data_IF_403489073388
#
_entry.id   IF_403489073388
#
_cell.length_a   1.000
_cell.length_b   1.000
_cell.length_c   1.000
_cell.angle_alpha   90.00
_cell.angle_beta   90.00
_cell.angle_gamma   90.00
#
_symmetry.space_group_name_H-M   'P 1'
#
loop_
_entity.id
_entity.type
_entity.pdbx_description
1 polymer ?
#
# COMPACT_ATOMS: atom_id res chain seq x y z
N UNK A 1 -3.91 -11.33 5.22
CA UNK A 1 -3.81 -12.64 4.99
C UNK A 1 -2.52 -13.13 4.29
N UNK A 2 -1.74 -13.96 5.02
CA UNK A 2 -0.24 -14.60 4.63
C UNK A 2 -0.40 -15.67 3.46
N UNK A 3 0.04 -15.03 1.77
CA UNK A 3 0.21 -15.75 1.15
C UNK A 3 1.77 -15.96 0.65
N UNK A 4 2.58 -17.20 0.82
CA UNK A 4 3.83 -17.48 0.31
C UNK A 4 4.52 -16.76 0.79
N UNK A 5 4.56 -16.34 2.63
CA UNK A 5 5.20 -15.14 3.05
C UNK A 5 4.77 -13.77 2.46
N UNK A 6 4.19 -13.46 1.84
CA UNK A 6 3.75 -11.85 1.65
C UNK A 6 2.48 -11.48 2.50
N UNK A 7 2.01 -10.46 2.09
CA UNK A 7 0.76 -9.82 2.61
C UNK A 7 -0.30 -9.82 1.99
N UNK A 8 -1.21 -10.28 2.18
CA UNK A 8 -2.18 -9.78 0.75
C UNK A 8 -3.41 -9.47 1.68
N UNK A 9 -4.50 -8.83 1.46
CA UNK A 9 -5.87 -8.56 1.79
C UNK A 9 -6.98 -9.13 1.12
N UNK A 10 -7.58 -10.52 1.91
CA UNK A 10 -8.61 -11.33 0.97
C UNK A 10 -9.67 -10.34 1.00
N UNK A 11 -9.89 -9.53 -0.11
CA UNK A 11 -11.08 -8.60 -0.39
C UNK A 11 -12.46 -9.76 0.49
N UNK A 12 -13.91 -9.16 0.57
CA UNK A 12 -14.72 -9.69 0.94
C UNK A 12 -14.67 -10.65 1.76
N UNK A 13 -13.60 -11.30 2.46
CA UNK A 13 -13.29 -11.99 3.47
C UNK A 13 -13.53 -13.79 2.37
N UNK A 14 -13.31 -13.45 1.32
CA UNK A 14 -12.86 -14.56 0.18
C UNK A 14 -11.12 -14.57 -0.23
N UNK A 15 -10.86 -15.85 0.16
CA UNK A 15 -9.49 -16.07 0.12
C UNK A 15 -9.22 -16.46 -1.11
N UNK A 16 -10.12 -16.72 -2.35
CA UNK A 16 -9.94 -16.99 -3.45
C UNK A 16 -9.40 -15.13 -4.87
N UNK A 17 -9.88 -14.20 -3.95
CA UNK A 17 -9.19 -12.99 -4.57
C UNK A 17 -8.88 -11.90 -3.69
N UNK A 18 -6.70 -11.99 -3.84
CA UNK A 18 -6.25 -11.21 -3.41
C UNK A 18 -5.81 -10.02 -3.54
N UNK A 19 -5.55 -9.17 -3.02
CA UNK A 19 -4.69 -7.92 -3.42
C UNK A 19 -3.97 -7.57 -2.64
N UNK A 20 -2.50 -7.15 -3.20
CA UNK A 20 -1.62 -7.11 -2.65
C UNK A 20 -1.52 -5.76 -1.57
N UNK A 21 -1.29 -5.72 -0.52
CA UNK A 21 -1.13 -4.76 0.46
C UNK A 21 0.18 -4.03 -0.37
N UNK A 22 -0.08 -2.63 -0.77
CA UNK A 22 0.84 -1.69 -0.99
C UNK A 22 1.30 -1.06 0.04
N UNK A 23 0.94 -0.12 0.58
CA UNK A 23 0.88 1.20 1.61
C UNK A 23 -0.02 0.74 3.10
N UNK A 24 0.36 0.72 4.26
CA UNK A 24 -0.24 0.56 5.46
C UNK A 24 0.14 1.86 6.24
N UNK A 25 0.16 2.74 6.61
CA UNK A 25 0.25 4.04 7.61
C UNK A 25 -0.51 3.47 8.90
N UNK A 26 0.22 3.58 10.26
CA UNK A 26 -0.27 3.81 11.46
C UNK A 26 -0.74 4.92 12.03
N UNK A 27 -0.73 5.09 13.37
CA UNK A 27 -1.45 6.02 13.91
C UNK A 27 0.12 7.04 13.87
N UNK A 28 0.77 6.58 13.80
CA UNK A 28 2.59 7.39 13.81
C UNK A 28 3.03 7.62 12.43
N UNK A 29 2.85 7.00 11.74
CA UNK A 29 3.14 7.19 10.28
C UNK A 29 2.75 8.51 9.81
N UNK A 30 3.53 9.58 9.17
CA UNK A 30 2.73 10.78 8.55
C UNK A 30 3.88 11.10 7.12
N UNK A 31 2.76 11.28 6.33
CA UNK A 31 3.21 12.00 5.13
C UNK A 31 3.02 13.32 5.04
N UNK A 32 3.94 14.41 4.94
CA UNK A 32 3.43 15.94 4.74
C UNK A 32 3.99 16.27 2.96
N UNK A 33 2.85 16.75 2.48
CA UNK A 33 2.76 17.03 0.72
C UNK A 33 3.12 18.75 0.99
N UNK A 34 3.77 19.56 0.36
CA UNK A 34 3.46 20.86 -0.39
C UNK A 34 2.34 20.82 -1.49
N UNK A 35 1.50 21.72 -1.72
CA UNK A 35 0.59 22.10 -2.57
C UNK A 35 1.54 21.73 -4.57
N UNK A 36 0.76 21.08 -4.73
CA UNK A 36 1.93 20.98 -6.08
C UNK A 36 2.57 19.96 -6.24
N UNK A 37 2.91 19.27 -5.18
CA UNK A 37 3.94 18.09 -5.16
C UNK A 37 3.20 16.76 -5.10
N UNK A 38 3.76 16.42 -6.25
CA UNK A 38 3.11 15.30 -6.76
C UNK A 38 3.91 13.63 -5.84
N UNK A 39 3.18 13.25 -5.12
CA UNK A 39 3.97 11.81 -4.16
C UNK A 39 3.23 10.75 -4.59
N UNK A 40 4.78 10.32 -5.72
CA UNK A 40 4.62 8.85 -6.46
C UNK A 40 4.50 7.62 -5.10
N UNK A 41 3.57 6.69 -5.58
CA UNK A 41 2.92 5.96 -5.09
C UNK A 41 3.21 4.29 -5.75
N UNK A 42 3.04 3.05 -4.89
CA UNK A 42 3.59 2.49 -5.90
C UNK A 42 2.56 1.68 -7.34
N UNK A 43 3.04 1.06 -8.32
CA UNK A 43 1.95 0.58 -9.16
C UNK A 43 1.48 1.89 -9.86
N UNK A 44 2.10 2.34 -10.22
CA UNK A 44 1.70 3.80 -11.25
C UNK A 44 0.10 4.81 -10.03
N UNK A 45 -0.02 4.54 -8.96
CA UNK A 45 -0.45 5.56 -8.21
C UNK A 45 0.23 6.91 -7.79
N UNK A 46 -0.38 7.96 -8.30
CA UNK A 46 -0.16 9.14 -7.23
C UNK A 46 -1.05 9.88 -6.61
N UNK A 47 -0.42 10.93 -5.37
CA UNK A 47 -1.45 12.07 -4.95
C UNK A 47 -0.96 13.16 -4.55
N UNK A 48 -1.80 14.04 -5.23
CA UNK A 48 -1.32 15.13 -5.28
C UNK A 48 -2.27 16.47 -4.53
N UNK A 49 -1.51 16.54 -3.57
CA UNK A 49 -2.47 18.02 -2.82
C UNK A 49 -2.06 19.16 -3.57
N UNK A 50 -3.16 19.57 -4.46
CA UNK A 50 -3.60 20.88 -5.52
C UNK A 50 -3.30 22.35 -4.91
N UNK A 51 -4.47 22.59 -4.01
CA UNK A 51 -4.75 23.89 -3.66
C UNK A 51 -5.06 23.92 -1.92
N UNK A 52 -4.65 24.39 -1.00
CA UNK A 52 -5.32 24.70 -0.16
C UNK A 52 -6.08 26.00 0.18
N UNK A 53 -7.36 25.94 0.66
CA UNK A 53 -8.46 26.53 0.05
C UNK A 53 -8.02 28.54 1.20
N UNK A 54 -8.43 29.34 0.95
CA UNK A 54 -8.65 30.76 1.03
C UNK A 54 -8.56 31.28 2.79
N UNK A 55 -9.23 29.65 3.39
CA UNK A 55 -9.57 30.01 4.89
C UNK A 55 -8.38 29.07 5.47
N UNK A 56 -7.57 28.36 4.75
CA UNK A 56 -6.91 27.36 5.16
C UNK A 56 -7.15 26.43 6.15
N UNK A 57 -8.11 25.53 5.92
CA UNK A 57 -8.75 24.43 6.23
C UNK A 57 -9.39 23.25 5.90
N UNK A 58 -9.24 23.79 3.91
CA UNK A 58 -10.02 22.68 3.11
C UNK A 58 -8.64 22.20 2.61
N UNK A 59 -8.19 21.19 1.51
CA UNK A 59 -7.29 21.43 0.78
C UNK A 59 -8.00 20.24 -0.28
N UNK A 60 -7.93 20.64 -1.74
CA UNK A 60 -8.26 19.79 -2.75
C UNK A 60 -6.75 18.86 -3.15
N UNK A 61 -7.65 17.45 -3.35
CA UNK A 61 -6.87 16.12 -2.79
C UNK A 61 -7.22 16.00 -4.32
N UNK A 62 -5.95 15.57 -5.52
CA UNK A 62 -6.15 14.47 -6.50
C UNK A 62 -5.73 13.33 -6.28
N UNK A 63 -6.20 12.28 -7.00
CA UNK A 63 -5.69 10.77 -6.73
C UNK A 63 -5.69 10.29 -8.70
N UNK A 64 -4.27 10.16 -9.00
CA UNK A 64 -3.84 9.73 -10.14
C UNK A 64 -3.31 8.35 -10.22
N UNK A 65 -3.84 7.71 -11.47
CA UNK A 65 -3.21 6.24 -12.25
C UNK A 65 -2.66 6.20 -13.32
N UNK A 66 -1.31 6.09 -13.42
CA UNK A 66 -0.04 6.79 -14.59
C UNK A 66 -0.28 7.39 -15.13
N UNK A 67 -0.43 8.68 -14.37
CA UNK A 67 -0.24 10.39 -14.52
C UNK A 67 -1.47 10.45 -15.05
N UNK A 68 -2.52 9.99 -15.21
CA UNK A 68 -4.13 10.33 -15.26
C UNK A 68 -4.69 10.44 -13.85
N UNK A 69 -5.64 11.44 -13.78
CA UNK A 69 -6.45 12.02 -12.73
C UNK A 69 -7.70 11.13 -12.81
N UNK A 70 -7.90 10.06 -11.49
CA UNK A 70 -9.18 9.40 -11.79
C UNK A 70 -10.06 9.48 -10.79
N UNK A 71 -9.77 10.33 -9.54
CA UNK A 71 -10.36 10.79 -8.46
C UNK A 71 -9.73 12.12 -7.95
N UNK A 72 -10.56 12.89 -7.48
CA UNK A 72 -10.64 14.09 -6.79
C UNK A 72 -11.59 14.61 -6.07
N UNK A 73 -11.39 15.18 -4.33
CA UNK A 73 -11.73 15.39 -3.44
C UNK A 73 -11.60 16.66 -3.08
N UNK A 74 -12.46 17.85 -2.30
CA UNK A 74 -12.30 19.05 -1.93
C UNK A 74 -12.56 18.18 0.06
N UNK A 75 -10.81 18.26 1.03
CA UNK A 75 -11.67 17.83 2.20
C UNK A 75 -11.44 18.95 3.12
N UNK A 76 -12.07 19.00 4.21
CA UNK A 76 -12.12 20.06 5.34
C UNK A 76 -11.57 19.63 6.53
N UNK A 77 -10.36 19.89 6.88
CA UNK A 77 -9.37 19.38 7.77
C UNK A 77 -10.05 19.68 9.31
N UNK A 78 -11.29 20.61 9.49
CA UNK A 78 -11.57 20.83 10.50
C UNK A 78 -12.97 20.05 10.38
N UNK A 79 -13.29 19.13 9.53
CA UNK A 79 -14.70 18.17 9.88
C UNK A 79 -14.63 17.79 11.22
N UNK A 80 -15.67 17.67 12.26
CA UNK A 80 -15.73 17.03 13.52
C UNK A 80 -16.20 15.84 13.25
N UNK A 81 -16.48 15.12 12.53
CA UNK A 81 -16.79 13.57 11.78
C UNK A 81 -15.01 13.46 11.61
N UNK A 82 -14.84 12.11 11.78
CA UNK A 82 -13.42 11.70 11.48
C UNK A 82 -13.63 11.38 9.76
N UNK A 83 -14.42 10.98 9.70
CA UNK A 83 -14.70 10.33 7.96
C UNK A 83 -14.62 11.51 7.49
N UNK A 84 -15.42 12.83 7.27
CA UNK A 84 -15.74 13.70 6.94
C UNK A 84 -13.83 14.52 6.44
N UNK A 85 -12.80 14.46 7.21
CA UNK A 85 -11.64 14.07 7.25
C UNK A 85 -10.96 13.52 6.33
N UNK A 86 -11.22 12.15 5.59
CA UNK A 86 -11.13 11.24 5.14
C UNK A 86 -11.22 11.33 3.94
N UNK A 87 -10.12 11.38 2.78
CA UNK A 87 -10.68 10.75 1.40
C UNK A 87 -10.33 9.45 1.02
N UNK A 88 -11.11 8.94 0.40
CA UNK A 88 -11.22 7.03 0.07
C UNK A 88 -11.55 6.95 -1.38
N UNK A 89 -11.13 6.71 -2.00
CA UNK A 89 -11.14 6.04 -3.26
C UNK A 89 -11.50 4.48 -3.43
N UNK A 90 -12.57 4.33 -4.12
CA UNK A 90 -13.20 2.64 -4.25
C UNK A 90 -13.16 2.24 -5.21
N UNK A 91 -13.20 1.07 -5.48
CA UNK A 91 -13.57 -0.12 -6.64
C UNK A 91 -15.34 -0.04 -6.99
N UNK A 92 -15.54 -0.83 -7.89
CA UNK A 92 -17.02 -1.13 -8.39
C UNK A 92 -17.90 -1.47 -7.52
N UNK A 93 -17.33 -2.17 -6.21
CA UNK A 93 -17.92 -3.09 -5.63
C UNK A 93 -17.74 -2.25 -4.15
N UNK A 94 -17.41 -1.06 -4.11
CA UNK A 94 -17.42 -0.18 -2.62
C UNK A 94 -16.33 -0.69 -1.65
N UNK A 95 -15.39 -1.03 -2.83
CA UNK A 95 -14.05 -2.04 -1.80
C UNK A 95 -13.08 -0.21 -1.93
N UNK A 96 -12.58 -0.07 -0.96
CA UNK A 96 -11.27 1.12 -0.82
C UNK A 96 -9.78 -0.25 -1.40
N UNK A 97 -9.73 1.04 -2.45
CA UNK A 97 -8.65 1.04 -3.02
C UNK A 97 -7.14 1.84 -2.46
N UNK A 98 -7.64 3.26 -2.16
CA UNK A 98 -6.70 3.66 -1.59
C UNK A 98 -7.47 4.75 -0.61
N UNK A 99 -7.01 5.40 0.77
CA UNK A 99 -7.59 6.37 1.59
C UNK A 99 -6.62 6.81 2.47
N UNK A 100 -6.75 8.13 2.51
CA UNK A 100 -5.99 8.68 3.30
C UNK A 100 -6.64 9.88 4.54
N UNK A 101 -6.56 10.11 5.61
CA UNK A 101 -6.66 11.37 6.67
C UNK A 101 -6.07 12.23 6.52
N UNK A 102 -6.72 13.10 6.56
CA UNK A 102 -6.04 14.55 6.39
C UNK A 102 -6.07 14.92 8.17
N UNK A 103 -4.27 15.14 8.60
CA UNK A 103 -4.40 14.82 9.85
C UNK A 103 -4.24 16.91 10.30
N UNK A 104 -3.61 17.55 9.16
CA UNK A 104 -3.40 18.88 10.00
C UNK A 104 -3.27 19.29 7.94
N UNK A 105 -4.05 20.54 8.23
CA UNK A 105 -3.86 21.72 7.04
C UNK A 105 -2.95 22.93 7.22
N UNK A 106 -1.83 23.50 6.66
CA UNK A 106 -0.98 24.59 6.99
C UNK A 106 -0.71 25.58 5.93
N UNK A 107 -1.63 26.46 5.90
CA UNK A 107 -1.43 27.69 4.79
C UNK A 107 -0.19 28.86 5.88
N UNK A 108 1.12 28.94 5.09
CA UNK A 108 1.58 29.96 5.20
C UNK A 108 2.44 30.61 3.88
N UNK A 109 3.12 31.85 3.98
CA UNK A 109 2.99 33.44 3.76
C UNK A 109 4.14 32.64 2.45
N UNK A 110 5.19 31.70 2.46
CA UNK A 110 6.00 30.89 1.39
C UNK A 110 5.72 29.61 0.80
N UNK A 111 4.75 28.80 1.90
CA UNK A 111 4.60 27.56 1.61
C UNK A 111 3.43 26.92 2.28
N UNK A 112 3.15 26.30 1.53
CA UNK A 112 1.58 25.65 2.00
C UNK A 112 1.23 24.33 2.02
N UNK A 113 0.72 23.11 2.81
CA UNK A 113 1.42 21.62 3.10
C UNK A 113 0.57 21.29 3.85
N UNK A 114 0.27 20.04 3.18
CA UNK A 114 -0.86 19.35 3.96
C UNK A 114 -0.28 17.71 4.62
N UNK A 115 -0.85 17.33 6.12
CA UNK A 115 0.04 16.11 6.49
C UNK A 115 -1.22 15.49 6.49
N UNK A 116 -0.93 13.85 6.37
CA UNK A 116 -1.40 12.87 5.93
C UNK A 116 -1.11 11.80 7.39
N UNK A 117 -2.07 11.20 7.46
CA UNK A 117 -1.86 10.04 8.21
C UNK A 117 -2.51 8.64 8.04
N UNK A 118 -2.65 7.82 8.61
CA UNK A 118 -3.48 6.06 8.17
C UNK A 118 -3.87 6.00 6.24
N UNK A 119 -2.78 6.22 5.96
CA UNK A 119 -2.58 6.26 4.52
C UNK A 119 -2.66 4.84 4.09
N UNK A 120 -3.33 4.02 3.61
CA UNK A 120 -3.98 2.47 2.67
C UNK A 120 -3.69 2.67 1.32
N UNK A 121 -2.81 2.26 0.82
CA UNK A 121 -2.92 1.75 -0.53
C UNK A 121 -3.15 -0.03 -0.91
N UNK A 122 -3.92 -0.65 -1.77
CA UNK A 122 -4.05 -1.41 -2.13
C UNK A 122 -3.79 -1.68 -3.85
N UNK A 123 -3.23 -2.86 -4.09
CA UNK A 123 -2.80 -3.14 -5.40
C UNK A 123 -4.54 -3.22 -6.23
N UNK A 124 -4.74 -2.67 -7.25
CA UNK A 124 -6.34 -2.93 -8.03
C UNK A 124 -5.68 -3.71 -9.03
N UNK A 125 -4.39 -5.01 -9.14
CA UNK A 125 -4.50 -6.03 -9.45
C UNK A 125 -4.43 -6.80 -8.95
N UNK A 126 -5.80 -7.61 -9.04
CA UNK A 126 -5.91 -8.86 -8.12
C UNK A 126 -5.44 -10.28 -8.67
N UNK A 127 -4.94 -11.01 -7.76
CA UNK A 127 -4.91 -12.18 -7.57
C UNK A 127 -5.85 -13.28 -7.79
N UNK A 128 -6.72 -13.74 -8.61
CA UNK A 128 -7.41 -14.67 -8.65
C UNK A 128 -7.03 -16.08 -8.62
N UNK A 129 -7.72 -16.85 -7.52
CA UNK A 129 -7.22 -17.97 -7.33
C UNK A 129 -8.22 -19.25 -7.68
N UNK A 130 -8.44 -20.02 -8.79
CA UNK A 130 -9.26 -20.87 -8.26
C UNK A 130 -8.93 -22.04 -8.25
N UNK A 131 -9.96 -23.49 -7.92
CA UNK A 131 -9.87 -24.85 -7.16
C UNK A 131 -9.33 -25.60 -8.68
N UNK A 132 -8.08 -26.02 -8.19
CA UNK A 132 -7.23 -26.74 -9.16
C UNK A 132 -5.73 -25.89 -9.92
N UNK A 133 -5.76 -24.72 -9.14
CA UNK A 133 -4.37 -23.83 -9.50
C UNK A 133 -3.44 -24.46 -8.91
N UNK A 134 -2.25 -24.61 -9.55
CA UNK A 134 -1.02 -25.15 -8.66
C UNK A 134 -0.20 -23.71 -8.81
N UNK A 135 0.40 -23.77 -7.14
CA UNK A 135 1.40 -23.08 -6.79
C UNK A 135 2.90 -23.93 -6.02
N UNK A 136 3.70 -24.22 -7.29
CA UNK A 136 4.77 -25.04 -7.20
C UNK A 136 4.47 -26.45 -6.29
N UNK A 137 4.67 -26.84 -5.69
CA UNK A 137 4.54 -28.25 -5.69
C UNK A 137 3.36 -28.53 -4.25
N UNK A 138 2.60 -27.36 -4.89
CA UNK A 138 1.03 -27.53 -4.04
C UNK A 138 0.25 -27.38 -4.91
N UNK A 139 -1.07 -27.68 -5.22
CA UNK A 139 -2.24 -27.57 -5.89
C UNK A 139 -3.47 -27.02 -4.61
N UNK A 140 -4.37 -25.52 -5.13
CA UNK A 140 -5.73 -25.58 -4.49
C UNK A 140 -6.72 -26.47 -4.73
N UNK A 141 -7.05 -27.21 -3.79
CA UNK A 141 -8.07 -28.38 -3.04
C UNK A 141 -9.61 -27.22 -2.76
N UNK A 142 -9.66 -25.92 -2.39
CA UNK A 142 -10.50 -25.16 -2.27
C UNK A 142 -10.67 -24.09 -1.18
N UNK A 143 -11.62 -23.71 -0.59
CA UNK A 143 -11.79 -21.90 -0.49
C UNK A 143 -12.28 -22.68 1.17
N UNK A 144 -12.12 -23.95 1.86
CA UNK A 144 -12.90 -24.21 3.04
C UNK A 144 -12.16 -25.07 3.50
N UNK A 145 -11.69 -25.57 5.00
CA UNK A 145 -11.41 -26.11 5.76
C UNK A 145 -12.20 -27.92 5.34
N UNK A 146 -11.74 -29.08 4.79
CA UNK A 146 -12.33 -30.14 4.50
C UNK A 146 -12.00 -30.69 5.67
N UNK A 147 -13.90 -31.24 6.56
CA UNK A 147 -13.76 -32.11 7.33
C UNK A 147 -12.69 -33.59 7.24
N UNK A 148 -12.65 -33.81 8.81
CA UNK A 148 -11.50 -34.76 9.25
C UNK A 148 -9.66 -34.25 9.02
N UNK A 149 -9.58 -33.05 7.95
CA UNK A 149 -8.47 -32.20 8.14
C UNK A 149 -7.78 -31.72 9.71
N UNK A 150 -6.46 -33.02 9.52
CA UNK A 150 -5.68 -33.00 10.58
C UNK A 150 -5.35 -31.37 9.84
N UNK A 151 -5.85 -30.26 10.42
CA UNK A 151 -5.34 -28.52 10.71
C UNK A 151 -4.23 -28.80 12.33
N UNK A 152 -2.80 -28.81 11.54
CA UNK A 152 -2.01 -28.14 12.11
C UNK A 152 -1.43 -26.85 12.17
N UNK A 153 -2.34 -26.15 12.83
CA UNK A 153 -2.16 -24.69 12.60
C UNK A 153 -2.81 -24.09 13.63
N UNK A 154 -2.18 -22.33 14.42
CA UNK A 154 -2.80 -21.06 14.77
C UNK A 154 -3.74 -20.85 14.02
N UNK A 155 -4.25 -19.75 13.44
CA UNK A 155 -4.91 -18.78 12.94
C UNK A 155 -3.80 -17.23 12.50
N UNK A 156 -3.75 -16.64 11.47
CA UNK A 156 -2.27 -15.71 11.39
C UNK A 156 -2.48 -14.96 13.02
N UNK A 157 -1.32 -14.58 13.51
CA UNK A 157 -1.24 -13.40 14.44
C UNK A 157 -1.94 -13.99 15.81
N UNK A 158 -1.90 -14.95 16.31
CA UNK A 158 -2.06 -15.98 17.73
C UNK A 158 -3.56 -16.13 17.38
N UNK A 159 -4.47 -16.20 16.60
CA UNK A 159 -5.97 -16.23 16.63
C UNK A 159 -6.17 -17.52 17.04
N UNK A 160 -7.74 -17.97 16.97
CA UNK A 160 -8.00 -18.83 17.19
C UNK A 160 -7.60 -20.13 16.53
N UNK A 161 -7.53 -21.31 17.17
CA UNK A 161 -6.99 -22.62 16.08
C UNK A 161 -8.63 -22.97 14.73
N UNK A 162 -7.82 -23.06 13.73
CA UNK A 162 -8.86 -23.17 12.69
C UNK A 162 -9.33 -24.41 12.55
N UNK A 163 -11.18 -24.40 12.13
CA UNK A 163 -11.55 -25.75 12.14
C UNK A 163 -12.61 -26.11 10.92
N UNK A 164 -12.96 -27.07 10.99
CA UNK A 164 -13.20 -27.69 9.79
C UNK A 164 -14.54 -26.74 9.42
N UNK A 165 -14.95 -26.39 8.16
CA UNK A 165 -15.91 -25.81 7.31
C UNK A 165 -15.56 -24.09 7.88
N UNK A 166 -13.80 -23.94 8.56
CA UNK A 166 -13.63 -22.34 8.37
C UNK A 166 -13.60 -21.94 6.68
N UNK A 167 -13.59 -20.94 6.45
CA UNK A 167 -13.20 -20.20 5.19
C UNK A 167 -11.72 -20.01 5.31
N UNK A 168 -11.08 -20.85 4.66
CA UNK A 168 -9.61 -20.28 4.22
C UNK A 168 -9.38 -20.94 3.33
N UNK A 169 -8.45 -20.54 2.15
CA UNK A 169 -7.15 -20.99 1.03
C UNK A 169 -6.91 -22.50 1.51
N UNK A 170 -7.20 -23.42 1.25
CA UNK A 170 -6.76 -25.09 1.09
C UNK A 170 -6.13 -25.39 0.44
N UNK A 171 -4.43 -26.01 0.13
CA UNK A 171 -3.81 -26.17 -0.42
C UNK A 171 -3.34 -27.81 0.06
N UNK A 172 -2.81 -28.87 -0.92
CA UNK A 172 -2.40 -29.72 -0.93
C UNK A 172 -0.94 -30.08 -1.93
N UNK A 173 0.21 -30.58 -1.19
CA UNK A 173 1.53 -31.26 -1.85
C UNK A 173 0.62 -31.69 -3.25
N UNK A 174 1.37 -31.28 -4.10
CA UNK A 174 0.79 -32.48 -5.31
C UNK A 174 1.67 -33.33 -5.63
N UNK A 175 3.27 -33.08 -5.54
CA UNK A 175 4.26 -33.94 -5.31
C UNK A 175 4.71 -34.53 -4.07
N UNK A 176 5.49 -35.37 -4.04
CA UNK A 176 6.29 -36.40 -2.59
C UNK A 176 7.05 -34.97 -2.53
N UNK A 177 7.41 -34.38 -1.42
CA UNK A 177 8.47 -33.31 -0.55
C UNK A 177 9.89 -34.79 -0.13
N UNK A 178 10.79 -34.86 -0.44
CA UNK A 178 11.96 -35.62 -0.26
C UNK A 178 12.57 -34.88 0.91
N UNK A 179 13.00 -35.02 1.95
CA UNK A 179 14.13 -34.40 2.89
C UNK A 179 15.29 -35.08 3.09
N UNK A 180 15.91 -34.25 1.95
CA UNK A 180 17.37 -35.06 1.77
C UNK A 180 18.63 -34.50 2.79
N UNK A 181 19.38 -34.99 3.30
CA UNK A 181 20.40 -34.28 4.14
C UNK A 181 20.94 -33.20 3.27
N UNK A 182 21.27 -32.11 3.54
CA UNK A 182 21.84 -30.44 3.48
C UNK A 182 21.06 -30.30 1.45
N UNK A 183 20.16 -30.30 1.49
CA UNK A 183 19.52 -29.92 0.36
C UNK A 183 18.38 -29.07 0.76
N UNK A 184 17.80 -27.78 -0.41
CA UNK A 184 17.32 -26.88 -0.43
C UNK A 184 16.00 -26.98 -1.58
N UNK A 185 15.16 -27.38 -0.85
CA UNK A 185 14.23 -27.92 -1.91
C UNK A 185 13.10 -26.41 -1.84
N UNK A 186 12.96 -25.80 -3.44
CA UNK A 186 11.89 -24.73 -3.67
C UNK A 186 11.12 -24.89 -3.73
N UNK A 187 9.73 -24.71 -2.70
CA UNK A 187 8.27 -24.78 -2.42
C UNK A 187 7.56 -24.11 -3.62
N UNK A 188 8.05 -22.48 -3.62
CA UNK A 188 7.15 -21.99 -4.63
C UNK A 188 7.87 -20.43 -4.42
N UNK A 189 7.99 -20.23 -5.76
CA UNK A 189 8.98 -18.54 -5.66
C UNK A 189 10.15 -18.49 -5.10
N UNK A 190 10.29 -18.08 -3.90
CA UNK A 190 11.01 -17.59 -2.78
C UNK A 190 11.50 -18.18 -1.77
N UNK A 191 10.11 -18.95 -1.47
CA UNK A 191 9.83 -19.85 -0.20
C UNK A 191 10.96 -21.26 -0.27
N UNK A 192 11.73 -21.59 0.14
CA UNK A 192 12.48 -22.93 0.51
C UNK A 192 12.42 -23.40 1.44
N UNK A 193 12.55 -25.04 1.40
CA UNK A 193 12.50 -25.36 2.68
C UNK A 193 14.27 -26.14 2.76
N UNK A 194 14.80 -25.92 3.71
CA UNK A 194 15.99 -25.99 3.86
C UNK A 194 16.25 -27.77 5.33
N UNK A 195 17.11 -28.42 4.75
CA UNK A 195 17.04 -29.63 5.43
C UNK A 195 18.66 -29.49 5.83
N UNK A 196 18.75 -29.61 7.17
CA UNK A 196 20.00 -30.07 7.59
C UNK A 196 20.91 -31.01 7.14
N UNK A 197 22.21 -30.72 7.30
CA UNK A 197 23.53 -32.01 6.76
C UNK A 197 23.88 -32.83 8.00
N UNK A 198 22.48 -33.63 8.30
CA UNK A 198 22.64 -34.25 9.47
C UNK A 198 21.51 -35.81 9.23
N UNK A 199 22.62 -37.00 8.71
CA UNK A 199 21.81 -37.98 8.49
C UNK A 199 21.29 -38.94 9.25
N UNK A 200 21.77 -38.39 10.84
CA UNK A 200 21.21 -38.82 11.79
C UNK A 200 19.53 -38.27 12.51
N UNK A 201 19.55 -36.88 12.54
CA UNK A 201 18.76 -36.40 12.84
C UNK A 201 17.48 -35.56 11.89
N UNK A 202 16.86 -35.74 11.02
CA UNK A 202 15.90 -34.49 10.35
C UNK A 202 15.63 -33.50 11.11
N UNK A 203 16.54 -32.40 10.45
CA UNK A 203 16.08 -31.28 11.15
C UNK A 203 15.59 -30.48 9.84
N UNK A 204 14.77 -29.66 9.90
CA UNK A 204 14.31 -28.64 8.39
C UNK A 204 13.72 -27.17 9.02
N UNK A 205 13.68 -26.03 7.69
CA UNK A 205 12.70 -25.32 8.49
C UNK A 205 12.82 -24.21 7.25
N UNK A 206 11.34 -23.42 6.65
CA UNK A 206 11.10 -22.59 6.00
C UNK A 206 12.32 -21.37 5.62
N UNK A 207 12.81 -20.74 5.07
CA UNK A 207 13.00 -19.37 4.14
C UNK A 207 12.39 -19.14 3.31
N UNK A 208 12.22 -17.73 3.54
CA UNK A 208 12.05 -17.06 2.35
C UNK A 208 12.91 -15.91 1.82
N UNK A 209 13.81 -15.73 0.83
CA UNK A 209 14.36 -14.49 0.31
C UNK A 209 13.73 -13.44 -0.02
N UNK A 210 14.27 -12.23 0.18
CA UNK A 210 13.78 -11.33 -0.06
C UNK A 210 14.65 -10.16 -0.84
N UNK A 211 14.29 -9.79 -1.60
CA UNK A 211 15.04 -8.47 -1.98
C UNK A 211 14.81 -7.37 -1.74
N UNK A 212 15.86 -6.66 -1.00
CA UNK A 212 15.29 -5.51 -0.56
C UNK A 212 15.58 -4.41 -1.39
N UNK A 213 15.14 -3.57 -1.92
CA UNK A 213 15.40 -2.49 -2.80
C UNK A 213 16.33 -1.40 -1.86
N UNK A 214 17.42 -0.93 -2.41
CA UNK A 214 18.63 -0.05 -1.78
C UNK A 214 19.41 -0.26 -0.19
N UNK A 215 19.75 -2.08 -0.17
CA UNK A 215 20.52 -2.68 0.36
C UNK A 215 22.21 -2.65 -0.90
N UNK A 216 22.30 -1.59 -0.15
CA UNK A 216 24.31 -1.86 -0.48
C UNK A 216 24.54 -2.47 0.11
N UNK A 217 25.23 -3.78 -0.92
CA UNK A 217 26.26 -4.24 -0.23
C UNK A 217 26.75 -4.38 1.15
N UNK A 218 26.60 -4.61 1.70
CA UNK A 218 27.67 -4.60 3.50
C UNK A 218 29.14 -4.66 2.54
N UNK A 219 29.98 -3.29 2.12
CA UNK A 219 30.83 -3.31 2.39
C UNK A 219 32.01 -3.50 3.65
N UNK A 220 32.99 -4.62 3.27
CA UNK A 220 33.88 -4.99 3.87
C UNK A 220 34.48 -3.67 5.12
N UNK A 221 34.48 -3.71 6.45
CA UNK A 221 34.79 -2.42 7.15
C UNK A 221 36.27 -2.14 6.93
N UNK A 222 36.52 -1.65 5.86
CA UNK A 222 38.30 -1.13 6.03
C UNK A 222 37.87 0.25 6.71
N UNK A 223 38.38 -0.20 8.27
CA UNK A 223 38.98 0.60 9.30
C UNK A 223 39.47 1.77 8.53
N UNK A 224 39.10 3.38 9.00
CA UNK A 224 39.73 4.29 8.74
C UNK A 224 40.76 4.91 9.74
N UNK A 225 41.79 5.65 8.85
CA UNK A 225 43.31 6.06 9.61
C UNK A 225 42.91 7.83 9.63
N UNK A 226 42.22 8.30 10.46
CA UNK A 226 42.67 9.73 10.62
C UNK A 226 43.86 10.35 10.05
N UNK A 227 43.23 11.40 9.18
CA UNK A 227 44.10 12.22 8.52
C UNK A 227 43.22 14.29 8.64
N UNK A 228 43.14 14.94 10.02
CA UNK A 228 42.84 16.25 9.76
C UNK A 228 43.92 16.90 9.20
N UNK A 229 42.98 17.66 7.59
CA UNK A 229 43.07 19.06 8.00
C UNK A 229 41.74 19.72 7.12
N UNK A 230 42.24 21.38 7.75
CA UNK A 230 41.01 22.50 8.17
C UNK A 230 40.58 23.02 6.21
N UNK A 231 39.47 24.00 6.69
CA UNK A 231 38.68 24.43 5.60
C UNK A 231 39.00 25.77 4.99
N UNK A 232 38.48 25.89 3.68
CA UNK A 232 38.66 27.46 2.89
C UNK A 232 36.87 27.27 2.38
N UNK A 233 36.57 28.55 2.61
CA UNK A 233 35.35 29.43 2.18
C UNK A 233 35.20 29.48 0.43
N UNK A 234 34.31 29.35 -0.33
CA UNK A 234 33.62 30.90 -0.75
C UNK A 234 32.61 30.45 -1.95
N UNK A 235 31.60 31.07 -1.96
CA UNK A 235 30.48 31.56 -2.96
C UNK A 235 29.81 30.79 -4.11
N UNK A 236 28.66 31.08 -4.07
CA UNK A 236 27.71 31.54 -5.24
C UNK A 236 27.40 31.51 -6.25
N UNK A 237 26.96 30.66 -7.44
CA UNK A 237 25.30 31.88 -7.88
C UNK A 237 24.40 30.80 -8.46
N UNK A 238 23.29 31.43 -8.28
CA UNK A 238 22.18 30.82 -9.82
C UNK A 238 22.19 31.47 -10.96
N UNK A 239 21.74 30.93 -11.98
CA UNK A 239 20.15 31.33 -12.22
C UNK A 239 19.14 29.87 -13.17
N UNK A 240 18.09 29.87 -12.79
CA UNK A 240 16.91 30.14 -13.76
C UNK A 240 16.59 29.78 -15.11
N UNK A 241 16.26 29.60 -15.89
CA UNK A 241 14.21 29.13 -15.90
C UNK A 241 13.65 28.98 -17.02
N UNK A 242 13.05 28.49 -17.63
CA UNK A 242 11.89 28.99 -18.83
C UNK A 242 10.43 28.05 -18.79
N UNK A 243 9.54 28.93 -18.70
CA UNK A 243 8.39 28.68 -18.94
C UNK A 243 7.73 28.25 -20.22
N UNK A 244 6.52 27.61 -20.50
CA UNK A 244 5.54 26.87 -21.42
C UNK A 244 4.14 26.99 -21.22
N UNK A 245 3.22 28.03 -21.56
CA UNK A 245 2.43 28.09 -21.66
C UNK A 245 1.14 27.40 -22.15
N UNK A 246 -0.34 27.17 -21.69
CA UNK A 246 -1.10 26.69 -22.86
C UNK A 246 -2.16 26.40 -21.87
N UNK A 247 -3.43 27.43 -22.43
CA UNK A 247 -4.96 27.12 -22.53
C UNK A 247 -5.86 26.31 -21.59
N UNK A 248 -6.55 27.48 -21.12
CA UNK A 248 -7.31 27.39 -19.82
C UNK A 248 -9.30 27.21 -20.13
N UNK A 249 -9.74 26.08 -19.84
CA UNK A 249 -11.64 26.25 -20.29
C UNK A 249 -12.31 26.14 -19.03
N UNK A 250 -12.95 27.12 -18.66
CA UNK A 250 -13.59 27.35 -17.40
C UNK A 250 -15.32 26.78 -17.32
N UNK A 251 -14.59 26.16 -15.72
CA UNK A 251 -16.09 25.53 -15.05
C UNK A 251 -15.87 25.95 -13.73
N UNK A 252 -16.82 26.26 -12.73
CA UNK A 252 -17.19 27.49 -12.22
C UNK A 252 -16.36 26.54 -10.72
N UNK A 253 -15.59 27.69 -10.35
CA UNK A 253 -14.89 27.24 -9.51
C UNK A 253 -15.06 26.57 -7.71
N UNK A 254 -14.58 25.68 -7.08
CA UNK A 254 -15.27 25.18 -5.38
C UNK A 254 -15.29 26.75 -4.66
N UNK A 255 -16.08 26.97 -3.92
CA UNK A 255 -16.58 28.24 -2.85
C UNK A 255 -14.84 27.98 -1.90
N UNK A 256 -13.79 29.18 -1.62
CA UNK A 256 -12.90 29.29 -1.48
C UNK A 256 -11.87 28.51 -1.90
N UNK A 257 -11.63 28.52 -3.13
CA UNK A 257 -10.70 28.27 -3.73
C UNK A 257 -10.09 29.45 -5.12
N UNK A 258 -9.08 29.51 -5.33
CA UNK A 258 -8.88 30.86 -6.75
C UNK A 258 -9.38 29.91 -7.86
N UNK A 259 -10.03 30.83 -8.58
CA UNK A 259 -10.84 29.64 -9.88
C UNK A 259 -9.63 29.37 -10.66
N UNK A 260 -9.54 28.04 -10.90
CA UNK A 260 -8.23 26.81 -11.30
C UNK A 260 -9.81 26.15 -12.20
N UNK A 261 -9.34 26.19 -13.90
CA UNK A 261 -9.69 25.96 -15.10
C UNK A 261 -9.95 24.04 -14.70
N UNK A 262 -11.20 22.97 -15.13
CA UNK A 262 -11.46 22.49 -14.76
C UNK A 262 -10.48 21.24 -15.75
N UNK A 263 -9.87 20.26 -14.67
CA UNK A 263 -10.19 18.92 -15.54
C UNK A 263 -11.03 18.18 -14.92
N UNK A 264 -11.67 17.59 -16.08
CA UNK A 264 -12.83 17.21 -15.60
C UNK A 264 -12.85 15.63 -14.90
N UNK A 265 -13.08 15.74 -13.42
CA UNK A 265 -13.34 14.50 -12.93
C UNK A 265 -14.93 14.32 -12.52
N UNK A 266 -15.96 13.31 -12.11
CA UNK A 266 -16.61 13.02 -12.09
C UNK A 266 -17.12 13.00 -10.69
N UNK A 267 -17.81 14.20 -10.11
CA UNK A 267 -18.26 14.89 -8.87
C UNK A 267 -19.47 13.52 -8.38
N UNK A 268 -18.74 12.50 -7.93
CA UNK A 268 -19.69 11.87 -7.14
C UNK A 268 -20.23 12.36 -5.86
N UNK A 269 -21.27 12.90 -5.36
CA UNK A 269 -21.81 13.47 -4.21
C UNK A 269 -22.62 12.60 -3.49
N UNK A 270 -22.15 12.08 -2.58
CA UNK A 270 -22.93 10.73 -1.76
C UNK A 270 -23.69 11.31 -0.88
N UNK A 271 -25.18 10.86 -1.39
CA UNK A 271 -25.92 11.24 -0.11
C UNK A 271 -26.77 10.70 0.66
N UNK A 272 -26.03 10.34 2.01
CA UNK A 272 -26.21 9.33 2.74
C UNK A 272 -27.61 9.81 3.48
N UNK A 273 -28.68 8.60 2.82
CA UNK A 273 -30.02 9.01 3.81
C UNK A 273 -30.19 8.21 4.93
N UNK A 274 -30.18 8.76 5.73
CA UNK A 274 -30.90 8.34 7.28
C UNK A 274 -32.08 7.97 7.36
N UNK A 275 -32.41 6.64 7.43
CA UNK A 275 -33.11 5.49 7.35
C UNK A 275 -33.44 5.97 8.99
N UNK A 276 -34.36 7.06 9.08
CA UNK A 276 -35.36 7.01 10.45
C UNK A 276 -35.84 5.49 10.78
N UNK A 277 -35.41 4.74 12.10
CA UNK A 277 -35.97 3.85 12.79
C UNK A 277 -38.10 4.18 12.65
N UNK A 278 -38.10 3.41 12.50
CA UNK A 278 -40.05 3.04 12.85
C UNK A 278 -39.85 1.09 13.53
#
# INVERSE_FOLDING_TARGET
>A
MGFFGDEYLALDNDPSVLAKLLIEYDSSDKKTLSTGEEWELAEGWSLVAQQIDLDGNKVWLELKKDGTTIDSAIIDSDAVVATDRTYVYEDSDDRAIFYCYIDAVFRGVESNVVQLKYVFLRSDNLLEIDNGDTFGNFDVKGFTIPAGSAVIGQAPAGGAALAANDVALYMRSNTDITLDADDDDTIYGDVILHTADDAATLRCYLQKTVTIAGATAAEEEVTPTEEVTTPAEENVTAPAGEEGAGGEEEAGGAPGFEALFAVAGLLAVSYLVLRRRD
#
